data_IF_129296898901
#
_entry.id   IF_129296898901
#
_cell.length_a   1.000
_cell.length_b   1.000
_cell.length_c   1.000
_cell.angle_alpha   90.00
_cell.angle_beta   90.00
_cell.angle_gamma   90.00
#
_symmetry.space_group_name_H-M   'P 1'
#
loop_
_entity.id
_entity.type
_entity.pdbx_description
1 polymer ?
2 non-polymer ?
3 non-polymer ?
4 non-polymer ?
5 water ?
#
# COMPACT_ATOMS: atom_id res chain seq x y z
N UNK A 5 -22.84 -6.06 -14.28
CA UNK A 5 -22.85 -5.21 -13.07
C UNK A 5 -21.44 -4.63 -12.83
N UNK A 6 -21.36 -3.72 -11.89
CA UNK A 6 -20.11 -3.03 -11.49
C UNK A 6 -19.96 -3.22 -9.99
N UNK A 7 -18.78 -3.62 -9.52
CA UNK A 7 -18.51 -3.79 -8.06
C UNK A 7 -17.40 -2.80 -7.68
N UNK A 8 -17.61 -2.01 -6.64
CA UNK A 8 -16.58 -1.09 -6.12
C UNK A 8 -16.05 -1.64 -4.82
N UNK A 9 -14.73 -1.58 -4.65
CA UNK A 9 -14.04 -1.88 -3.37
C UNK A 9 -13.09 -0.70 -3.09
N UNK A 10 -12.73 -0.55 -1.83
CA UNK A 10 -11.92 0.56 -1.32
C UNK A 10 -10.62 -0.02 -0.75
N UNK A 11 -9.51 0.66 -1.06
CA UNK A 11 -8.18 0.40 -0.51
C UNK A 11 -7.77 1.64 0.25
N UNK A 12 -7.01 1.44 1.32
CA UNK A 12 -6.32 2.52 2.00
C UNK A 12 -4.83 2.30 1.85
N UNK A 13 -4.14 3.24 1.24
CA UNK A 13 -2.67 3.24 1.18
C UNK A 13 -2.20 4.25 2.19
N UNK A 14 -1.10 3.99 2.89
CA UNK A 14 -0.62 4.96 3.86
C UNK A 14 0.79 4.73 4.27
N UNK A 15 1.28 5.62 5.10
CA UNK A 15 2.58 5.42 5.74
C UNK A 15 2.65 6.23 6.98
N UNK A 16 3.61 5.86 7.80
CA UNK A 16 4.01 6.54 8.98
C UNK A 16 5.51 6.71 8.90
N UNK A 17 6.04 7.79 9.44
CA UNK A 17 7.50 7.99 9.52
C UNK A 17 7.82 8.67 10.84
N UNK A 18 8.98 8.33 11.39
CA UNK A 18 9.53 8.80 12.69
C UNK A 18 10.96 9.25 12.46
N UNK A 19 11.26 10.49 12.79
CA UNK A 19 12.63 10.99 12.90
C UNK A 19 13.28 10.32 14.11
N UNK A 20 14.43 9.71 13.91
CA UNK A 20 15.13 9.02 15.01
C UNK A 20 15.79 10.10 15.89
N UNK A 21 15.66 9.98 17.21
CA UNK A 21 16.47 10.72 18.19
C UNK A 21 17.95 10.54 17.81
N UNK A 22 18.40 9.29 17.58
CA UNK A 22 19.78 8.99 17.13
C UNK A 22 19.75 8.11 15.89
N UNK A 23 20.53 8.45 14.83
CA UNK A 23 20.60 7.61 13.63
C UNK A 23 21.19 6.23 13.91
N UNK A 24 20.81 5.26 13.10
CA UNK A 24 21.25 3.88 13.24
C UNK A 24 22.77 3.88 12.96
N UNK A 25 23.43 2.77 13.24
CA UNK A 25 24.84 2.51 12.82
C UNK A 25 25.01 2.86 11.33
N UNK A 26 24.00 2.51 10.52
CA UNK A 26 23.98 2.67 9.02
C UNK A 26 23.90 4.17 8.66
N UNK A 27 23.58 5.05 9.62
CA UNK A 27 23.22 6.46 9.39
C UNK A 27 21.74 6.69 9.09
N UNK A 28 20.88 5.67 9.14
CA UNK A 28 19.45 5.90 8.87
C UNK A 28 18.91 6.90 9.87
N UNK A 29 18.19 7.91 9.36
CA UNK A 29 17.67 9.05 10.16
C UNK A 29 16.18 8.83 10.47
N UNK A 30 15.50 7.98 9.71
CA UNK A 30 14.05 7.79 9.84
C UNK A 30 13.72 6.31 9.86
N UNK A 31 12.68 5.99 10.60
CA UNK A 31 12.04 4.66 10.54
C UNK A 31 10.69 4.89 9.89
N UNK A 32 10.26 4.00 9.00
CA UNK A 32 8.99 4.25 8.27
C UNK A 32 8.27 2.94 8.02
N UNK A 33 7.01 3.05 7.78
CA UNK A 33 6.14 1.91 7.45
C UNK A 33 5.12 2.38 6.43
N UNK A 34 4.88 1.54 5.44
CA UNK A 34 3.97 1.78 4.32
C UNK A 34 3.06 0.56 4.28
N UNK A 35 1.82 0.76 3.91
CA UNK A 35 0.79 -0.29 3.99
C UNK A 35 -0.26 -0.09 2.90
N UNK A 36 -0.86 -1.22 2.56
CA UNK A 36 -2.17 -1.30 1.89
C UNK A 36 -3.13 -2.08 2.80
N UNK A 37 -4.32 -1.56 3.03
CA UNK A 37 -5.29 -2.23 3.91
C UNK A 37 -6.71 -1.88 3.45
N UNK A 38 -7.67 -2.64 3.95
CA UNK A 38 -9.08 -2.37 3.71
C UNK A 38 -9.60 -1.37 4.71
N UNK A 39 -10.78 -0.77 4.43
CA UNK A 39 -11.47 0.06 5.40
C UNK A 39 -11.81 -0.85 6.59
N UNK A 40 -12.17 -0.31 7.75
CA UNK A 40 -12.54 -1.10 8.95
C UNK A 40 -13.54 -2.22 8.61
N UNK A 41 -13.32 -3.40 9.22
CA UNK A 41 -14.15 -4.65 9.14
C UNK A 41 -14.32 -5.13 7.70
N UNK A 42 -13.41 -4.75 6.80
CA UNK A 42 -13.32 -5.25 5.40
C UNK A 42 -12.05 -6.07 5.25
N UNK A 43 -12.18 -7.28 4.74
CA UNK A 43 -11.05 -8.22 4.57
C UNK A 43 -10.63 -8.23 3.07
N UNK A 44 -9.70 -7.37 2.68
CA UNK A 44 -9.23 -7.25 1.25
C UNK A 44 -8.50 -8.52 0.81
N UNK A 45 -8.03 -9.36 1.75
CA UNK A 45 -7.33 -10.63 1.43
C UNK A 45 -8.25 -11.50 0.54
N UNK A 46 -9.57 -11.37 0.67
CA UNK A 46 -10.53 -12.12 -0.17
C UNK A 46 -10.22 -11.88 -1.65
N UNK A 47 -9.81 -10.65 -2.06
CA UNK A 47 -9.62 -10.34 -3.51
C UNK A 47 -8.19 -9.94 -3.86
N UNK A 48 -7.35 -9.70 -2.87
CA UNK A 48 -5.92 -9.32 -3.07
C UNK A 48 -5.03 -10.56 -3.00
N UNK A 49 -4.34 -10.82 -4.08
CA UNK A 49 -3.39 -11.94 -4.20
C UNK A 49 -2.13 -11.58 -3.44
N UNK A 50 -1.60 -10.42 -3.72
CA UNK A 50 -0.34 -9.93 -3.15
C UNK A 50 -0.19 -8.44 -3.42
N UNK A 51 0.68 -7.81 -2.66
CA UNK A 51 1.01 -6.40 -2.79
C UNK A 51 2.52 -6.31 -2.90
N UNK A 52 2.97 -5.69 -3.96
CA UNK A 52 4.41 -5.50 -4.26
C UNK A 52 4.70 -4.03 -4.02
N UNK A 53 5.62 -3.76 -3.10
CA UNK A 53 6.16 -2.43 -2.78
C UNK A 53 7.55 -2.34 -3.40
N UNK A 54 7.69 -1.43 -4.38
CA UNK A 54 8.97 -1.19 -5.09
C UNK A 54 9.77 -0.10 -4.37
N UNK A 55 10.74 -0.52 -3.57
CA UNK A 55 11.59 0.38 -2.77
C UNK A 55 12.64 1.00 -3.67
N UNK A 56 13.20 2.13 -3.23
CA UNK A 56 14.37 2.78 -3.87
C UNK A 56 15.42 1.70 -4.17
N UNK A 57 16.07 1.80 -5.33
CA UNK A 57 17.17 0.94 -5.84
C UNK A 57 18.24 0.68 -4.77
N UNK A 58 18.49 1.67 -3.93
CA UNK A 58 19.56 1.63 -2.91
C UNK A 58 19.20 0.58 -1.84
N UNK A 59 17.93 0.18 -1.70
CA UNK A 59 17.51 -0.84 -0.70
C UNK A 59 17.91 -2.23 -1.18
N UNK A 60 18.39 -3.13 -0.31
CA UNK A 60 18.49 -4.55 -0.64
C UNK A 60 17.10 -5.11 -0.88
N UNK A 61 17.00 -5.99 -1.87
CA UNK A 61 15.72 -6.58 -2.32
C UNK A 61 14.68 -5.51 -2.43
N UNK A 62 14.85 -4.51 -3.33
CA UNK A 62 13.92 -3.40 -3.44
C UNK A 62 12.47 -3.83 -3.73
N UNK A 63 12.29 -4.98 -4.37
CA UNK A 63 10.96 -5.57 -4.69
C UNK A 63 10.47 -6.35 -3.46
N UNK A 64 9.68 -5.70 -2.61
CA UNK A 64 9.21 -6.32 -1.36
C UNK A 64 7.77 -6.81 -1.59
N UNK A 65 7.51 -8.08 -1.35
CA UNK A 65 6.22 -8.75 -1.66
C UNK A 65 5.56 -9.18 -0.34
N UNK A 66 4.28 -8.94 -0.20
CA UNK A 66 3.46 -9.49 0.87
C UNK A 66 2.36 -10.27 0.21
N UNK A 67 2.33 -11.59 0.40
CA UNK A 67 1.32 -12.48 -0.23
C UNK A 67 0.11 -12.60 0.71
N UNK A 68 0.26 -12.12 1.93
CA UNK A 68 -0.75 -12.22 3.01
C UNK A 68 -0.69 -10.95 3.85
N UNK A 69 -1.81 -10.55 4.47
CA UNK A 69 -1.82 -9.40 5.35
C UNK A 69 -1.05 -9.69 6.63
N UNK A 70 -0.53 -8.65 7.27
CA UNK A 70 -0.71 -7.28 6.77
C UNK A 70 0.18 -7.02 5.53
N UNK A 71 -0.35 -6.21 4.61
CA UNK A 71 0.39 -5.79 3.41
C UNK A 71 1.14 -4.54 3.80
N UNK A 72 2.39 -4.70 4.22
CA UNK A 72 3.16 -3.54 4.69
C UNK A 72 4.64 -3.86 4.61
N UNK A 73 5.44 -2.81 4.59
CA UNK A 73 6.92 -2.86 4.66
C UNK A 73 7.33 -1.91 5.74
N UNK A 74 8.07 -2.39 6.70
CA UNK A 74 8.74 -1.54 7.71
C UNK A 74 10.22 -1.46 7.41
N UNK A 75 10.74 -0.24 7.34
CA UNK A 75 12.13 -0.04 6.96
C UNK A 75 12.67 1.14 7.74
N UNK A 76 13.96 1.38 7.57
CA UNK A 76 14.68 2.57 8.01
C UNK A 76 15.41 3.11 6.79
N UNK A 77 15.63 4.41 6.69
CA UNK A 77 16.43 4.94 5.58
C UNK A 77 16.78 6.39 5.80
N UNK A 78 17.19 7.05 4.71
CA UNK A 78 17.84 8.38 4.74
C UNK A 78 16.88 9.43 4.20
N UNK A 79 15.91 9.01 3.39
CA UNK A 79 15.15 9.97 2.55
C UNK A 79 13.84 9.34 2.07
N UNK A 80 12.89 10.19 1.70
CA UNK A 80 11.65 9.75 1.04
C UNK A 80 11.90 9.49 -0.41
N UNK A 81 10.95 8.86 -1.07
CA UNK A 81 11.03 8.55 -2.52
C UNK A 81 9.66 8.22 -3.00
N UNK A 82 9.52 8.08 -4.33
CA UNK A 82 8.26 7.67 -4.98
C UNK A 82 8.30 6.16 -5.09
N UNK A 83 7.29 5.53 -4.51
CA UNK A 83 7.25 4.07 -4.38
C UNK A 83 6.06 3.56 -5.20
N UNK A 84 6.32 2.97 -6.37
CA UNK A 84 5.30 2.18 -7.07
C UNK A 84 4.85 1.05 -6.15
N UNK A 85 3.53 0.89 -6.04
CA UNK A 85 2.86 -0.16 -5.25
C UNK A 85 1.91 -0.88 -6.19
N UNK A 86 2.13 -2.17 -6.42
CA UNK A 86 1.21 -2.97 -7.23
C UNK A 86 0.33 -3.79 -6.31
N UNK A 87 -0.96 -3.67 -6.50
CA UNK A 87 -1.96 -4.55 -5.87
C UNK A 87 -2.47 -5.52 -6.88
N UNK A 88 -2.10 -6.77 -6.71
CA UNK A 88 -2.45 -7.90 -7.60
C UNK A 88 -3.70 -8.52 -7.07
N UNK A 89 -4.60 -8.87 -7.95
CA UNK A 89 -5.94 -9.37 -7.58
C UNK A 89 -5.99 -10.89 -7.78
N UNK A 90 -6.89 -11.54 -7.05
CA UNK A 90 -7.24 -12.97 -7.19
C UNK A 90 -8.26 -13.10 -8.31
N UNK A 91 -7.88 -12.64 -9.51
CA UNK A 91 -8.74 -12.35 -10.68
C UNK A 91 -8.14 -13.13 -11.88
N UNK A 92 -8.94 -13.71 -12.71
CA UNK A 92 -8.43 -14.45 -13.89
C UNK A 92 -8.61 -13.60 -15.16
N UNK A 93 -9.40 -12.54 -15.11
CA UNK A 93 -9.58 -11.57 -16.23
C UNK A 93 -8.81 -10.28 -15.91
N UNK A 94 -8.48 -9.48 -16.93
CA UNK A 94 -8.00 -8.09 -16.78
C UNK A 94 -9.07 -7.27 -16.09
N UNK A 95 -8.69 -6.30 -15.21
CA UNK A 95 -7.29 -6.15 -14.82
C UNK A 95 -6.93 -7.11 -13.67
N UNK A 96 -5.71 -7.62 -13.68
CA UNK A 96 -5.24 -8.59 -12.65
C UNK A 96 -4.43 -7.83 -11.62
N UNK A 97 -4.15 -6.56 -11.87
CA UNK A 97 -3.45 -5.72 -10.88
C UNK A 97 -3.71 -4.25 -11.18
N UNK A 98 -3.46 -3.40 -10.21
CA UNK A 98 -3.48 -1.94 -10.36
C UNK A 98 -2.15 -1.49 -9.78
N UNK A 99 -1.56 -0.44 -10.34
CA UNK A 99 -0.28 0.13 -9.82
C UNK A 99 -0.56 1.54 -9.33
N UNK A 100 -0.12 1.81 -8.13
CA UNK A 100 -0.21 3.14 -7.49
C UNK A 100 1.20 3.73 -7.45
N UNK A 101 1.33 5.03 -7.69
CA UNK A 101 2.58 5.78 -7.48
C UNK A 101 2.50 6.42 -6.12
N UNK A 102 3.14 5.82 -5.11
CA UNK A 102 2.94 6.24 -3.70
C UNK A 102 4.06 7.19 -3.29
N UNK A 103 3.68 8.36 -2.80
CA UNK A 103 4.67 9.37 -2.32
C UNK A 103 5.05 9.02 -0.89
N UNK A 104 6.21 8.40 -0.72
CA UNK A 104 6.73 8.11 0.61
C UNK A 104 7.60 9.26 1.09
N UNK A 105 6.99 10.28 1.64
CA UNK A 105 7.69 11.48 2.13
C UNK A 105 8.00 11.30 3.61
N UNK A 106 9.18 11.76 4.05
CA UNK A 106 9.69 11.57 5.44
C UNK A 106 9.77 12.89 6.23
N UNK A 107 9.40 14.01 5.62
CA UNK A 107 9.29 15.31 6.34
C UNK A 107 8.41 16.27 5.55
N UNK A 108 8.27 17.49 6.04
CA UNK A 108 7.52 18.57 5.37
C UNK A 108 8.45 19.76 5.16
N UNK A 109 9.62 19.48 4.59
CA UNK A 109 10.61 20.48 4.08
C UNK A 109 11.00 21.45 5.21
N UNK A 110 10.91 21.00 6.47
CA UNK A 110 11.15 21.85 7.66
C UNK A 110 10.15 23.00 7.75
N UNK A 111 8.98 22.88 7.12
CA UNK A 111 7.90 23.90 7.15
C UNK A 111 6.54 23.20 7.21
N UNK A 112 6.15 22.65 8.39
CA UNK A 112 6.87 22.85 9.64
C UNK A 112 7.83 21.69 9.97
N UNK A 113 8.79 21.89 10.92
CA UNK A 113 9.56 20.78 11.48
C UNK A 113 8.60 19.82 12.22
N UNK A 114 8.65 18.54 11.88
CA UNK A 114 7.89 17.46 12.52
C UNK A 114 8.90 16.37 12.85
N UNK A 115 8.66 15.61 13.91
CA UNK A 115 9.55 14.48 14.23
C UNK A 115 8.82 13.20 13.84
N UNK A 116 7.57 13.28 13.41
CA UNK A 116 6.86 12.10 12.86
C UNK A 116 5.75 12.55 11.92
N UNK A 117 5.20 11.62 11.14
CA UNK A 117 4.05 11.99 10.32
C UNK A 117 3.29 10.75 9.94
N UNK A 118 2.03 10.95 9.58
CA UNK A 118 1.16 9.89 9.04
C UNK A 118 0.56 10.41 7.76
N UNK A 119 0.31 9.53 6.80
CA UNK A 119 -0.48 9.89 5.61
C UNK A 119 -1.40 8.73 5.26
N UNK A 120 -2.62 9.01 4.86
CA UNK A 120 -3.56 7.99 4.32
C UNK A 120 -4.12 8.47 2.99
N UNK A 121 -4.28 7.53 2.07
CA UNK A 121 -4.75 7.74 0.69
C UNK A 121 -5.82 6.70 0.46
N UNK A 122 -7.07 7.14 0.33
CA UNK A 122 -8.22 6.22 0.16
C UNK A 122 -8.45 6.05 -1.36
N UNK A 123 -8.50 4.81 -1.83
CA UNK A 123 -8.59 4.54 -3.27
C UNK A 123 -9.83 3.69 -3.51
N UNK A 124 -10.69 4.07 -4.47
CA UNK A 124 -11.82 3.23 -4.94
C UNK A 124 -11.39 2.52 -6.19
N UNK A 125 -11.67 1.23 -6.27
CA UNK A 125 -11.47 0.42 -7.49
C UNK A 125 -12.84 0.04 -8.00
N UNK A 126 -13.06 0.13 -9.30
CA UNK A 126 -14.31 -0.24 -10.00
C UNK A 126 -14.03 -1.41 -10.92
N UNK A 127 -14.69 -2.53 -10.70
CA UNK A 127 -14.60 -3.70 -11.56
C UNK A 127 -15.91 -3.84 -12.33
N UNK A 128 -15.84 -3.75 -13.67
CA UNK A 128 -17.00 -3.99 -14.57
C UNK A 128 -17.11 -5.46 -14.86
N UNK A 129 -18.27 -6.03 -14.62
CA UNK A 129 -18.63 -7.39 -15.10
C UNK A 129 -17.60 -8.38 -14.60
N UNK A 130 -17.25 -8.41 -13.28
CA UNK A 130 -16.32 -9.42 -12.78
C UNK A 130 -16.89 -10.82 -13.04
N UNK A 131 -16.06 -11.84 -13.16
CA UNK A 131 -16.47 -13.26 -13.17
C UNK A 131 -17.27 -13.54 -11.89
N UNK A 132 -18.04 -14.61 -11.88
CA UNK A 132 -18.79 -15.02 -10.68
C UNK A 132 -17.81 -15.24 -9.51
N UNK A 133 -16.66 -15.85 -9.80
CA UNK A 133 -15.70 -16.28 -8.75
C UNK A 133 -15.10 -14.99 -8.15
N UNK A 134 -14.84 -13.99 -8.95
CA UNK A 134 -14.14 -12.75 -8.48
C UNK A 134 -15.16 -11.79 -7.85
N UNK A 135 -16.39 -11.79 -8.36
CA UNK A 135 -17.48 -11.03 -7.70
C UNK A 135 -17.62 -11.51 -6.24
N UNK A 136 -17.70 -12.82 -6.01
CA UNK A 136 -17.90 -13.40 -4.66
C UNK A 136 -16.79 -12.87 -3.75
N UNK A 137 -15.54 -12.90 -4.23
CA UNK A 137 -14.36 -12.41 -3.48
C UNK A 137 -14.51 -10.92 -3.19
N UNK A 138 -14.89 -10.11 -4.18
CA UNK A 138 -15.05 -8.64 -3.97
C UNK A 138 -16.15 -8.38 -2.94
N UNK A 139 -17.29 -9.00 -3.12
CA UNK A 139 -18.47 -8.74 -2.24
C UNK A 139 -18.21 -9.36 -0.89
N UNK A 140 -17.52 -10.50 -0.86
CA UNK A 140 -17.15 -11.12 0.42
C UNK A 140 -16.21 -10.17 1.19
N UNK A 141 -15.40 -9.38 0.50
CA UNK A 141 -14.45 -8.42 1.11
C UNK A 141 -15.20 -7.21 1.68
N UNK A 142 -16.46 -7.06 1.33
CA UNK A 142 -17.27 -5.88 1.64
C UNK A 142 -17.48 -4.93 0.48
N UNK A 143 -17.21 -5.37 -0.75
CA UNK A 143 -17.46 -4.57 -1.96
C UNK A 143 -18.95 -4.28 -2.11
N UNK A 144 -19.29 -3.21 -2.84
CA UNK A 144 -20.68 -2.76 -3.11
C UNK A 144 -20.96 -2.93 -4.60
N UNK A 145 -22.02 -3.64 -4.94
CA UNK A 145 -22.57 -3.69 -6.31
C UNK A 145 -23.22 -2.33 -6.60
N UNK A 146 -23.02 -1.80 -7.81
CA UNK A 146 -23.60 -0.52 -8.32
C UNK A 146 -24.55 -0.81 -9.49
X LIG B 1 16.89 7.83 -1.72
X LIG B 1 15.84 7.38 -0.93
X LIG B 1 16.01 6.43 0.05
X LIG B 1 17.26 5.88 0.28
X LIG B 1 18.34 6.31 -0.49
X LIG B 1 18.14 7.28 -1.46
X LIG B 1 17.42 4.87 1.37
X LIG B 1 16.86 5.02 2.44
X LIG B 1 19.81 7.97 -2.56
X LIG B 1 16.67 8.87 -2.78
X LIG B 1 18.19 3.79 1.06
X LIG B 1 18.49 2.67 1.87
X LIG B 1 17.71 2.29 2.96
X LIG B 1 17.98 1.08 3.60
X LIG B 1 19.02 0.28 3.15
X LIG B 1 19.82 0.66 2.09
X LIG B 1 19.56 1.86 1.45
X LIG B 1 17.38 0.47 4.70
X LIG B 1 18.04 -0.65 4.89
X LIG B 1 19.03 -0.82 3.98
X LIG B 1 17.84 -1.58 6.05
X LIG B 1 17.14 -2.82 5.68
X LIG B 1 16.71 -3.55 6.88
X LIG B 1 15.96 -4.83 6.55
X LIG B 1 16.80 -5.75 5.70
X LIG B 1 17.32 -5.02 4.48
X LIG B 1 18.01 -3.71 4.87
X LIG C 1 20.94 6.73 -2.31
X LIG D 1 -12.84 -3.72 0.86
X LIG D 1 -11.93 -3.56 -0.22
X LIG D 1 -14.24 -3.34 0.50
X LIG D 1 -14.34 -2.01 0.07
X LIG E 1 -3.19 6.51 9.01
X LIG E 1 -3.76 7.78 9.21
X LIG E 1 -1.92 6.55 8.25
X LIG E 1 -0.82 6.05 9.00
X LIG F 1 7.93 4.24 12.56
X LIG F 1 6.84 5.05 12.92
X LIG F 1 7.51 3.12 11.71
X LIG F 1 6.24 2.64 12.07
X LIG G 1 9.89 12.40 -0.79
X LIG G 1 8.80 12.42 -1.74
X LIG G 1 9.90 13.50 0.26
X LIG G 1 10.59 13.17 1.53
X LIG H 1 15.90 6.26 17.98
X LIG H 1 17.04 7.10 18.10
X LIG H 1 14.78 6.71 18.82
X LIG H 1 14.00 7.67 18.18
X LIG I 1 26.76 7.08 13.39
X LIG I 1 25.87 6.18 12.78
X LIG I 1 26.26 8.46 13.34
X LIG I 1 25.46 8.72 12.20
X LIG J 1 -1.39 -0.38 9.62
X LIG J 1 -2.81 -0.45 9.44
X LIG J 1 -0.63 -1.29 8.75
X LIG J 1 -1.34 -2.44 8.30
X LIG K 1 -9.09 -15.48 1.92
X LIG K 1 -7.73 -15.85 2.05
X LIG K 1 -9.87 -15.80 3.13
X LIG K 1 -9.07 -15.74 4.30
X LIG L 1 5.95 -12.90 -5.91
X LIG L 1 6.03 -11.85 -6.74
X LIG L 1 7.16 -13.76 -5.92
X LIG L 1 7.86 -13.74 -4.68
X LIG M 1 -10.26 -1.12 -11.19
X LIG M 1 -10.71 -1.69 -12.39
X LIG M 1 -8.91 -1.58 -10.82
X LIG M 1 -7.89 -0.96 -11.55
X LIG N 1 5.58 7.76 13.81
X LIG N 1 5.66 6.78 14.82
X LIG N 1 4.46 8.72 14.00
X LIG N 1 3.18 8.16 14.03
#
# INVERSE_FOLDING_TARGET
MDNQCTVQVRLELGHRAQLRKKPTTEGFTHDWMVFVRGPEQCDIQHFVEKVVFWLHDSFPKPRRVCKEPPYKVEESGYAGFIMPIEVHFKNKEEPRKVCFTYDLFLNLEGNPPVNHLNHLRCEKLTFNNPTTEFRYKLLRAGGVMVMPEGAHHHHHH
GKT C1 C2 C3 C4 C5 C6 C7 O I C N C8 C20 C19 C11 C10 C9 N3 C12 N1 C13 N2 C18 C17 C16 C15 C14
IOD I
EDO C1 O1 C2 O2
EDO C1 O1 C2 O2
EDO C1 O1 C2 O2
EDO C1 O1 C2 O2
EDO C1 O1 C2 O2
EDO C1 O1 C2 O2
EDO C1 O1 C2 O2
EDO C1 O1 C2 O2
EDO C1 O1 C2 O2
EDO C1 O1 C2 O2
EDO C1 O1 C2 O2
#
